data_IF_747852164487
#
_entry.id   IF_747852164487
#
_cell.length_a   1.000
_cell.length_b   1.000
_cell.length_c   1.000
_cell.angle_alpha   90.00
_cell.angle_beta   90.00
_cell.angle_gamma   90.00
#
_symmetry.space_group_name_H-M   'P 1'
#
loop_
_entity.id
_entity.type
_entity.pdbx_description
1 polymer ?
#
# COMPACT_ATOMS: atom_id res chain seq x y z
N UNK A 1 25.23 20.86 -20.00
CA UNK A 1 24.04 20.75 -19.30
C UNK A 1 23.40 18.83 -19.14
N UNK A 2 23.15 18.55 -17.98
CA UNK A 2 22.72 17.26 -18.25
C UNK A 2 21.09 17.25 -17.38
N UNK A 3 20.24 16.90 -18.55
CA UNK A 3 18.88 16.08 -18.51
C UNK A 3 18.65 15.21 -17.21
N UNK A 4 17.78 15.43 -16.63
CA UNK A 4 17.60 14.30 -15.57
C UNK A 4 16.25 14.13 -15.57
N UNK A 5 15.47 14.18 -16.32
CA UNK A 5 13.85 14.36 -16.92
C UNK A 5 13.00 13.03 -16.40
N UNK A 6 13.23 12.32 -16.32
CA UNK A 6 12.62 10.65 -16.52
C UNK A 6 13.36 9.68 -15.93
N UNK A 7 13.21 9.12 -14.87
CA UNK A 7 13.61 7.86 -14.08
C UNK A 7 13.10 6.68 -14.67
N UNK A 8 14.00 5.82 -14.56
CA UNK A 8 13.59 4.37 -14.61
C UNK A 8 12.74 3.60 -13.56
N UNK A 9 11.91 3.92 -13.38
CA UNK A 9 11.26 2.78 -12.16
C UNK A 9 10.97 1.51 -11.99
N UNK A 10 11.03 1.02 -12.92
CA UNK A 10 11.07 -0.10 -12.75
C UNK A 10 12.47 -0.87 -12.65
N UNK A 11 13.28 -0.38 -13.01
CA UNK A 11 14.55 -0.78 -12.29
C UNK A 11 14.82 -0.42 -10.70
N UNK A 12 14.26 0.67 -10.42
CA UNK A 12 14.93 1.34 -9.11
C UNK A 12 13.56 0.46 -8.44
N UNK A 13 12.38 0.24 -8.65
CA UNK A 13 11.62 -0.57 -7.74
C UNK A 13 12.20 -2.56 -7.48
N UNK A 14 12.71 -2.54 -8.55
CA UNK A 14 13.47 -4.14 -8.76
C UNK A 14 14.38 -4.02 -7.45
N UNK A 15 15.68 -3.32 -7.57
CA UNK A 15 16.90 -3.43 -6.61
C UNK A 15 15.97 -2.70 -5.57
N UNK A 16 15.10 -2.19 -5.35
CA UNK A 16 14.89 -1.38 -3.96
C UNK A 16 14.03 -2.65 -3.15
N UNK A 17 13.27 -3.73 -3.45
CA UNK A 17 12.94 -5.05 -3.50
C UNK A 17 13.98 -5.86 -3.52
N UNK A 18 14.53 -5.95 -4.21
CA UNK A 18 15.89 -7.03 -3.71
C UNK A 18 16.45 -6.68 -2.21
N UNK A 19 16.85 -5.56 -2.51
CA UNK A 19 18.03 -4.69 -1.15
C UNK A 19 16.83 -4.64 0.20
N UNK A 20 15.85 -5.40 0.42
CA UNK A 20 14.58 -5.87 1.30
C UNK A 20 14.27 -7.07 1.08
N UNK A 21 14.51 -7.86 0.77
CA UNK A 21 15.21 -9.09 0.72
C UNK A 21 14.43 -10.08 0.28
N UNK A 22 13.51 -9.62 -0.92
CA UNK A 22 12.44 -10.11 -2.07
C UNK A 22 14.04 -10.71 -3.12
N UNK A 23 12.92 -11.91 -3.56
CA UNK A 23 13.26 -12.92 -4.29
C UNK A 23 12.88 -12.82 -5.63
N UNK A 24 11.78 -12.63 -5.65
CA UNK A 24 10.65 -12.57 -7.33
C UNK A 24 10.75 -11.12 -7.44
N UNK A 25 11.62 -10.21 -6.91
CA UNK A 25 11.73 -8.95 -6.80
C UNK A 25 11.46 -7.98 -8.79
N UNK A 26 12.02 -8.64 -9.71
CA UNK A 26 11.71 -8.34 -10.82
C UNK A 26 9.92 -8.46 -11.43
N UNK A 27 9.72 -9.29 -11.21
CA UNK A 27 8.14 -9.86 -11.56
C UNK A 27 7.35 -8.96 -10.47
N UNK A 28 7.63 -8.61 -9.13
CA UNK A 28 7.42 -8.05 -7.50
C UNK A 28 6.97 -6.40 -8.38
N UNK A 29 8.08 -6.01 -8.65
CA UNK A 29 8.76 -4.63 -8.86
C UNK A 29 7.55 -4.39 -10.47
N UNK A 30 7.34 -5.21 -11.10
CA UNK A 30 6.35 -4.89 -12.57
C UNK A 30 4.74 -4.84 -12.09
N UNK A 31 4.84 -5.16 -11.27
CA UNK A 31 2.96 -5.48 -10.43
C UNK A 31 2.80 -3.92 -9.80
N UNK A 32 4.01 -3.83 -8.95
CA UNK A 32 3.80 -2.54 -8.10
C UNK A 32 3.88 -0.74 -9.46
N UNK A 33 4.57 -1.07 -10.02
CA UNK A 33 4.93 -0.25 -11.34
C UNK A 33 3.71 -0.07 -12.24
N UNK A 34 3.03 -1.52 -12.40
CA UNK A 34 1.71 -1.15 -13.69
C UNK A 34 0.20 -0.56 -12.97
N UNK A 35 0.58 -1.25 -11.63
CA UNK A 35 -0.70 -0.52 -10.26
C UNK A 35 -0.35 0.94 -9.85
N UNK A 36 0.64 1.22 -10.14
CA UNK A 36 0.63 2.98 -9.74
C UNK A 36 0.38 3.32 -11.38
N UNK A 37 0.92 2.96 -12.51
CA UNK A 37 0.59 3.35 -13.42
C UNK A 37 -1.12 3.46 -13.76
N UNK A 38 -1.69 2.19 -13.77
CA UNK A 38 -3.33 2.24 -13.31
C UNK A 38 -4.02 3.32 -12.73
N UNK A 39 -3.40 3.55 -11.60
CA UNK A 39 -3.88 4.23 -10.56
C UNK A 39 -3.68 5.76 -10.88
N UNK A 40 -2.51 6.33 -11.31
CA UNK A 40 -2.47 7.41 -12.14
C UNK A 40 -3.41 7.82 -13.63
N UNK A 41 -3.48 6.18 -14.16
CA UNK A 41 -4.60 6.39 -15.47
C UNK A 41 -6.08 6.77 -14.94
N UNK A 42 -6.15 6.00 -14.44
CA UNK A 42 -7.70 5.50 -13.96
C UNK A 42 -8.57 5.89 -12.45
N UNK A 43 -7.72 6.63 -11.44
CA UNK A 43 -8.58 7.18 -10.40
C UNK A 43 -8.97 8.78 -10.80
N UNK A 44 -9.53 9.51 -10.02
CA UNK A 44 -10.07 11.09 -10.52
C UNK A 44 -8.49 11.73 -10.18
N UNK A 45 -8.99 12.70 -10.58
CA UNK A 45 -8.11 13.75 -10.56
C UNK A 45 -7.57 14.41 -9.20
N UNK A 46 -7.08 14.03 -8.06
CA UNK A 46 -6.67 14.74 -6.85
C UNK A 46 -5.68 15.14 -6.70
N UNK A 47 -5.34 16.51 -6.94
CA UNK A 47 -4.32 17.39 -6.06
C UNK A 47 -3.02 16.78 -5.02
N UNK A 48 -3.85 15.76 -4.16
CA UNK A 48 -3.22 15.39 -3.28
C UNK A 48 -2.25 13.60 -3.59
N UNK A 49 -2.82 13.13 -4.60
CA UNK A 49 -2.43 12.00 -5.20
C UNK A 49 -0.76 12.32 -5.85
N UNK A 50 -0.14 11.21 -5.30
CA UNK A 50 1.69 11.32 -5.92
C UNK A 50 1.32 10.24 -6.40
N UNK A 51 1.82 10.09 -7.75
CA UNK A 51 2.43 8.24 -7.79
C UNK A 51 3.83 8.33 -8.50
N UNK A 52 4.28 9.40 -8.41
CA UNK A 52 5.75 9.47 -8.71
C UNK A 52 6.71 8.50 -7.68
N UNK A 53 8.10 8.44 -7.85
CA UNK A 53 9.48 8.41 -7.17
C UNK A 53 9.32 8.93 -5.63
N UNK A 54 8.75 9.70 -5.29
CA UNK A 54 8.62 10.07 -3.95
C UNK A 54 7.71 8.76 -2.96
N UNK A 55 6.71 8.63 -3.70
CA UNK A 55 5.59 7.61 -3.10
C UNK A 55 5.92 6.41 -3.39
N UNK A 56 6.45 5.79 -3.66
CA UNK A 56 7.34 4.59 -4.18
C UNK A 56 8.61 3.66 -2.98
N UNK A 57 9.55 4.76 -2.71
CA UNK A 57 10.41 3.98 -1.51
C UNK A 57 9.63 4.02 -0.48
N UNK A 58 8.54 4.82 0.26
CA UNK A 58 8.01 4.65 1.57
C UNK A 58 7.58 3.13 1.62
N UNK A 59 6.64 3.02 0.40
CA UNK A 59 6.00 1.43 0.32
C UNK A 59 6.84 0.21 0.62
N UNK A 60 8.03 0.28 -0.44
CA UNK A 60 8.92 -0.74 -0.07
C UNK A 60 10.01 -0.68 0.91
N UNK A 61 10.00 -0.06 1.22
CA UNK A 61 10.34 -0.09 3.15
C UNK A 61 9.50 -0.66 4.13
N UNK A 62 8.29 -0.17 3.80
CA UNK A 62 7.39 -0.93 4.48
C UNK A 62 6.68 -2.23 3.97
N UNK A 63 7.11 -2.82 3.37
CA UNK A 63 7.46 -3.66 2.67
C UNK A 63 8.14 -4.78 2.74
N UNK A 64 9.37 -4.65 2.95
CA UNK A 64 10.78 -5.24 3.42
C UNK A 64 10.46 -5.44 5.31
N UNK A 65 9.84 -4.18 5.71
CA UNK A 65 9.48 -4.56 7.31
C UNK A 65 9.10 -5.90 7.31
N UNK A 66 7.72 -5.50 6.62
CA UNK A 66 6.76 -6.76 6.79
C UNK A 66 6.96 -7.97 6.26
N UNK A 67 7.83 -8.20 5.47
CA UNK A 67 8.37 -9.62 5.15
C UNK A 67 9.48 -9.64 6.08
N UNK A 68 10.22 -8.90 6.82
CA UNK A 68 11.42 -9.57 8.02
C UNK A 68 10.29 -9.84 9.37
N UNK A 69 8.91 -9.24 9.19
CA UNK A 69 7.91 -9.58 10.73
C UNK A 69 7.54 -11.29 10.41
N UNK A 70 7.44 -11.33 9.07
CA UNK A 70 6.99 -12.67 8.54
C UNK A 70 7.60 -13.53 7.58
N UNK A 71 8.69 -13.84 7.72
CA UNK A 71 9.44 -14.72 6.59
C UNK A 71 8.88 -15.95 5.62
N UNK A 72 7.58 -16.33 6.58
CA UNK A 72 6.96 -17.37 5.96
C UNK A 72 5.74 -16.99 4.81
N UNK A 73 5.90 -15.57 5.15
CA UNK A 73 4.30 -15.11 4.08
C UNK A 73 4.79 -15.04 2.85
N UNK A 74 4.31 -15.40 1.74
CA UNK A 74 4.28 -15.56 0.83
C UNK A 74 4.83 -14.19 -0.15
N UNK A 75 5.80 -13.68 -0.84
CA UNK A 75 6.32 -11.75 -1.28
C UNK A 75 5.39 -11.18 -1.70
N UNK A 76 4.66 -12.26 -2.77
CA UNK A 76 2.45 -11.35 -3.07
C UNK A 76 2.46 -10.84 -2.31
N UNK A 77 2.02 -11.32 -1.54
CA UNK A 77 0.67 -11.25 -0.51
C UNK A 77 1.51 -9.84 0.40
N UNK A 78 3.24 -10.05 1.31
CA UNK A 78 3.31 -9.23 1.64
C UNK A 78 3.32 -8.05 0.79
N UNK A 79 3.73 -7.75 -0.15
CA UNK A 79 3.57 -6.61 -1.48
C UNK A 79 2.20 -6.22 -1.39
N UNK A 80 1.48 -7.12 -2.02
CA UNK A 80 -0.03 -6.23 -1.85
C UNK A 80 -0.53 -6.00 -0.90
N UNK A 81 -0.43 -6.69 0.73
CA UNK A 81 -0.64 -5.74 2.11
C UNK A 81 0.75 -4.60 1.85
N UNK A 82 1.48 -4.22 1.31
CA UNK A 82 1.77 -3.12 1.95
C UNK A 82 1.59 -1.84 0.78
N UNK A 83 1.03 -2.65 -0.39
CA UNK A 83 0.61 -1.95 -1.26
C UNK A 83 -0.93 -1.14 -1.01
N UNK A 84 -1.78 -1.79 -0.53
CA UNK A 84 -2.97 -1.69 -0.07
C UNK A 84 -2.87 -0.48 1.17
N UNK A 85 -2.36 -1.21 2.30
CA UNK A 85 -2.35 -0.78 3.48
C UNK A 85 -1.54 0.69 3.58
N UNK A 86 -0.53 0.89 2.73
CA UNK A 86 -0.04 2.37 2.78
C UNK A 86 -0.82 3.34 1.72
N UNK A 87 -1.76 3.41 0.61
CA UNK A 87 -2.47 3.42 -0.17
C UNK A 87 -3.98 4.02 0.45
N UNK A 88 -4.38 3.19 0.98
CA UNK A 88 -5.73 3.34 1.08
C UNK A 88 -6.26 4.22 1.81
N UNK A 89 -5.56 4.66 2.87
CA UNK A 89 -5.92 6.33 3.71
C UNK A 89 -5.82 7.47 2.64
N UNK A 90 -5.06 7.31 1.75
CA UNK A 90 -4.94 8.45 0.58
C UNK A 90 -5.65 8.69 -0.27
N UNK A 91 -6.84 7.22 -0.47
CA UNK A 91 -7.91 7.30 -1.59
C UNK A 91 -8.88 7.56 -0.87
N UNK A 92 -10.06 9.02 -2.43
CA UNK A 92 -10.70 9.34 -1.54
C UNK A 92 -11.93 7.51 -2.04
N UNK A 93 -13.24 7.94 -1.02
CA UNK A 93 -13.75 6.90 -0.96
C UNK A 93 -14.43 6.43 -2.82
N UNK A 94 -14.88 7.60 -3.46
CA UNK A 94 -15.16 7.23 -4.86
C UNK A 94 -14.28 6.48 -5.12
N UNK A 95 -13.48 6.13 -5.48
CA UNK A 95 -11.97 6.16 -6.11
C UNK A 95 -11.77 4.28 -5.73
N UNK A 96 -12.19 3.97 -4.31
CA UNK A 96 -12.03 2.56 -3.47
C UNK A 96 -12.58 1.67 -4.24
N UNK A 97 -13.29 1.62 -4.41
CA UNK A 97 -13.73 0.71 -5.53
C UNK A 97 -12.75 0.16 -6.56
N UNK A 98 -12.58 1.40 -7.35
CA UNK A 98 -11.76 0.95 -8.17
C UNK A 98 -10.01 0.51 -8.01
N UNK A 99 -9.51 1.43 -6.97
CA UNK A 99 -7.98 1.15 -6.79
C UNK A 99 -8.16 -0.77 -6.04
N UNK A 100 -9.38 -0.95 -5.41
CA UNK A 100 -9.25 -2.31 -4.69
C UNK A 100 -9.75 -3.36 -5.41
N UNK A 101 -10.58 -2.82 -6.96
CA UNK A 101 -10.37 -3.57 -8.41
C UNK A 101 -8.64 -3.81 -8.77
N UNK A 102 -8.29 -2.86 -9.34
CA UNK A 102 -6.93 -2.95 -9.72
C UNK A 102 -6.01 -4.15 -8.73
N UNK A 103 -5.98 -3.58 -7.74
CA UNK A 103 -5.38 -4.87 -6.93
C UNK A 103 -5.95 -6.23 -7.40
N UNK A 104 -6.80 -6.62 -7.26
CA UNK A 104 -7.17 -8.01 -7.18
C UNK A 104 -6.89 -8.39 -8.59
N UNK A 105 -7.18 -7.30 -9.69
CA UNK A 105 -6.29 -7.90 -11.14
C UNK A 105 -4.70 -7.97 -11.13
N UNK A 106 -4.23 -7.74 -10.15
CA UNK A 106 -2.63 -7.68 -10.50
C UNK A 106 -2.58 -8.82 -9.27
N UNK A 107 -3.04 -9.14 -8.20
CA UNK A 107 -2.94 -10.24 -7.01
C UNK A 107 -4.05 -11.20 -7.26
N UNK A 108 -4.26 -11.85 -8.10
CA UNK A 108 -5.64 -12.96 -8.67
C UNK A 108 -5.30 -14.30 -7.22
N UNK A 109 -6.29 -14.24 -7.13
CA UNK A 109 -6.42 -15.17 -5.70
C UNK A 109 -6.09 -14.54 -4.77
N UNK A 110 -5.56 -13.64 -4.43
CA UNK A 110 -4.50 -13.46 -2.81
C UNK A 110 -6.29 -12.44 -2.17
N UNK A 111 -6.30 -13.59 -1.32
CA UNK A 111 -6.81 -12.28 -0.06
C UNK A 111 -5.83 -12.73 1.12
N UNK A 112 -5.45 -11.12 1.27
CA UNK A 112 -5.13 -10.78 2.91
C UNK A 112 -5.85 -10.08 3.84
N UNK A 113 -5.72 -10.02 4.75
CA UNK A 113 -7.09 -9.52 5.95
C UNK A 113 -6.08 -8.36 6.40
N UNK A 114 -6.93 -7.59 6.67
CA UNK A 114 -6.56 -6.23 7.48
C UNK A 114 -5.94 -6.68 8.46
N UNK A 115 -5.29 -6.30 9.17
CA UNK A 115 -4.19 -6.29 10.20
C UNK A 115 -5.22 -5.16 11.07
N UNK A 116 -5.84 -6.31 12.34
CA UNK A 116 -6.22 -5.94 13.56
C UNK A 116 -5.53 -5.84 14.78
N UNK A 117 -5.76 -4.66 15.31
CA UNK A 117 -5.34 -4.60 16.85
C UNK A 117 -6.29 -4.45 17.65
N UNK A 118 -6.94 -6.05 17.88
CA UNK A 118 -8.24 -5.94 19.01
C UNK A 118 -8.40 -5.22 20.19
N UNK A 119 -6.96 -5.09 20.59
CA UNK A 119 -6.48 -4.44 22.38
C UNK A 119 -6.55 -2.60 21.77
N UNK A 120 -5.84 -2.60 21.07
CA UNK A 120 -6.39 -1.20 20.94
C UNK A 120 -7.42 -0.90 20.07
N UNK A 121 -7.86 -1.44 19.26
CA UNK A 121 -9.52 -0.68 19.04
C UNK A 121 -10.45 -1.16 19.82
N UNK A 122 -10.26 -1.59 21.06
CA UNK A 122 -11.10 -1.67 22.38
C UNK A 122 -10.51 -0.62 23.16
N UNK A 123 -9.56 -0.28 23.69
CA UNK A 123 -8.79 1.26 24.51
C UNK A 123 -9.66 2.39 23.62
N UNK A 124 -9.57 2.28 22.45
CA UNK A 124 -9.82 3.68 21.24
C UNK A 124 -11.31 3.55 21.89
N UNK A 125 -12.38 2.69 21.66
CA UNK A 125 -13.33 2.48 22.06
C UNK A 125 -13.83 2.97 23.78
N UNK A 126 -13.22 2.78 24.65
CA UNK A 126 -13.27 2.63 26.12
C UNK A 126 -13.09 4.29 26.04
N UNK A 127 -11.98 4.81 25.68
CA UNK A 127 -11.51 6.41 25.73
C UNK A 127 -12.47 7.13 24.95
N UNK A 128 -12.69 6.95 23.80
CA UNK A 128 -14.15 7.80 23.06
C UNK A 128 -15.56 8.04 23.98
N UNK A 129 -15.93 6.71 24.62
CA UNK A 129 -16.90 6.74 25.46
C UNK A 129 -16.37 7.82 27.27
N UNK A 130 -15.27 7.24 27.77
CA UNK A 130 -15.14 8.46 28.81
C UNK A 130 -14.94 9.84 28.52
N UNK A 131 -14.63 10.29 27.18
CA UNK A 131 -14.64 11.38 26.37
C UNK A 131 -15.94 12.10 26.40
N UNK A 132 -16.82 11.10 26.34
CA UNK A 132 -18.25 11.48 25.79
C UNK A 132 -18.52 11.98 24.37
N UNK A 133 -17.48 10.98 23.28
CA UNK A 133 -17.83 10.91 21.77
C UNK A 133 -18.36 9.68 21.48
N UNK A 134 -18.52 9.90 20.42
CA UNK A 134 -19.38 8.45 19.76
C UNK A 134 -18.24 8.16 18.58
N UNK A 135 -18.76 6.12 19.54
CA UNK A 135 -17.19 5.69 19.00
C UNK A 135 -17.74 4.63 17.63
N UNK A 136 -18.22 5.66 16.71
CA UNK A 136 -18.22 5.24 15.28
C UNK A 136 -17.16 4.42 14.86
N UNK A 137 -17.17 2.92 13.72
CA UNK A 137 -16.25 1.96 13.90
C UNK A 137 -15.19 3.05 12.85
N UNK A 138 -15.77 3.86 11.39
CA UNK A 138 -15.03 4.82 10.69
C UNK A 138 -14.21 5.69 11.66
N UNK A 139 -14.43 5.75 12.60
CA UNK A 139 -13.60 6.75 13.92
C UNK A 139 -12.50 6.17 14.39
N UNK A 140 -12.63 4.71 14.90
CA UNK A 140 -11.67 3.72 15.14
C UNK A 140 -10.46 3.33 14.58
N UNK A 141 -11.36 3.52 13.03
CA UNK A 141 -10.38 2.91 11.81
C UNK A 141 -9.49 3.72 11.43
N UNK A 142 -9.46 5.19 11.60
CA UNK A 142 -8.49 6.02 11.44
C UNK A 142 -7.53 6.35 12.11
#
# INVERSE_FOLDING_TARGET
PCAMVVPDMELICEFMLMSEGFQSAQILGNKFITLYRLCKELLSKQDHYDWGLRAVKPVLVVAGALKRADRTKPEDQVLMQALRDFNMPKIVSEDVPVFLGLIRDLFPGLEVERRTDAEFERIVRQTSLELKLQPEDTFILK
#
